data_IF_047495419847
#
_entry.id   IF_047495419847
#
_cell.length_a   1.000
_cell.length_b   1.000
_cell.length_c   1.000
_cell.angle_alpha   90.00
_cell.angle_beta   90.00
_cell.angle_gamma   90.00
#
_symmetry.space_group_name_H-M   'P 1'
#
loop_
_entity.id
_entity.type
_entity.pdbx_description
1 polymer ?
#
# COMPACT_ATOMS: atom_id res chain seq x y z
N UNK A 1 -18.20 -6.09 10.45
CA UNK A 1 -16.88 -6.48 9.94
C UNK A 1 -15.69 -6.22 10.89
N UNK A 2 -14.78 -7.15 11.28
CA UNK A 2 -14.16 -7.16 12.19
C UNK A 2 -12.96 -6.05 12.04
N UNK A 3 -12.81 -5.25 12.56
CA UNK A 3 -11.66 -4.31 12.58
C UNK A 3 -10.00 -4.70 12.37
N UNK A 4 -9.40 -4.61 11.50
CA UNK A 4 -8.02 -5.47 12.02
C UNK A 4 -6.79 -4.17 12.32
N UNK A 5 -6.56 -4.49 13.69
CA UNK A 5 -5.55 -3.86 13.92
C UNK A 5 -4.19 -4.14 13.88
N UNK A 6 -3.62 -3.72 13.11
CA UNK A 6 -2.21 -4.49 13.12
C UNK A 6 -0.73 -3.36 13.90
N UNK A 7 -0.43 -3.21 14.30
CA UNK A 7 1.02 -2.46 15.00
C UNK A 7 0.02 -1.58 15.70
N UNK A 8 -1.18 -1.62 16.29
CA UNK A 8 -1.58 -0.50 16.50
C UNK A 8 -2.61 0.39 15.39
N UNK A 9 -2.57 0.12 14.20
CA UNK A 9 -2.91 0.73 13.28
C UNK A 9 -4.35 -0.27 12.77
N UNK A 10 -5.34 0.60 12.80
CA UNK A 10 -6.67 0.45 12.02
C UNK A 10 -6.60 0.28 10.53
N UNK A 11 -7.49 -0.73 9.41
CA UNK A 11 -7.31 -0.69 8.24
C UNK A 11 -8.80 -0.53 8.18
N UNK A 12 -9.17 0.52 7.25
CA UNK A 12 -10.53 0.50 6.39
C UNK A 12 -10.58 -0.41 4.88
N UNK A 13 -11.36 -1.11 4.94
CA UNK A 13 -11.37 -1.46 3.37
C UNK A 13 -12.03 -0.47 2.66
N UNK A 14 -11.48 -0.15 1.39
CA UNK A 14 -11.89 0.81 0.52
C UNK A 14 -13.73 0.08 0.20
N UNK A 15 -13.98 -0.48 0.12
CA UNK A 15 -15.41 -1.38 0.17
C UNK A 15 -16.09 -0.50 1.60
N UNK A 16 -15.68 -0.33 2.22
CA UNK A 16 -16.44 0.03 3.20
C UNK A 16 -16.04 1.48 3.91
N UNK A 17 -15.50 2.66 2.75
CA UNK A 17 -15.17 3.49 3.32
C UNK A 17 -16.59 4.38 3.01
N UNK A 18 -16.54 5.35 4.00
CA UNK A 18 -17.86 6.56 3.92
C UNK A 18 -17.40 7.75 2.78
N UNK A 19 -18.30 9.09 2.59
CA UNK A 19 -18.02 9.97 1.42
C UNK A 19 -17.11 10.74 1.47
N UNK A 20 -17.10 11.10 2.92
CA UNK A 20 -16.30 11.76 3.46
C UNK A 20 -14.73 10.84 3.22
N UNK A 21 -14.43 10.08 3.75
CA UNK A 21 -13.22 9.10 3.23
C UNK A 21 -12.89 9.38 1.49
N UNK A 22 -14.01 8.90 1.09
CA UNK A 22 -13.59 8.70 -0.38
C UNK A 22 -13.05 9.90 -0.88
N UNK A 23 -14.14 11.12 -0.52
CA UNK A 23 -13.41 12.52 -0.70
C UNK A 23 -12.18 13.13 -0.56
N UNK A 24 -11.62 12.40 0.51
CA UNK A 24 -10.68 12.62 1.16
C UNK A 24 -9.72 12.21 0.16
N UNK A 25 -9.72 10.98 0.33
CA UNK A 25 -8.68 9.96 -0.39
C UNK A 25 -8.30 10.49 -1.94
N UNK A 26 -9.60 11.19 -2.76
CA UNK A 26 -9.39 12.01 -4.03
C UNK A 26 -8.73 12.86 -3.80
N UNK A 27 -8.68 13.63 -3.06
CA UNK A 27 -7.82 14.71 -2.73
C UNK A 27 -6.57 14.17 -2.76
N UNK A 28 -6.19 13.47 -1.71
CA UNK A 28 -5.01 12.99 -1.07
C UNK A 28 -4.55 12.57 -2.82
N UNK A 29 -4.93 11.86 -3.48
CA UNK A 29 -4.54 11.00 -4.91
C UNK A 29 -4.17 12.49 -5.88
N UNK A 30 -4.94 13.43 -6.00
CA UNK A 30 -4.68 14.46 -6.71
C UNK A 30 -3.84 15.37 -5.89
N UNK A 31 -3.46 15.40 -4.99
CA UNK A 31 -2.15 16.16 -4.22
C UNK A 31 -1.01 16.19 -5.16
N UNK A 32 -0.06 17.44 -5.56
CA UNK A 32 1.22 17.40 -6.43
C UNK A 32 1.85 16.73 -5.43
N UNK A 33 1.98 16.67 -3.96
CA UNK A 33 2.80 15.63 -3.24
C UNK A 33 3.11 14.26 -3.75
N UNK A 34 1.91 13.82 -3.60
CA UNK A 34 1.72 12.34 -3.72
C UNK A 34 1.63 12.36 -5.65
N UNK A 35 0.80 12.88 -6.47
CA UNK A 35 0.18 12.49 -7.81
C UNK A 35 1.84 12.31 -8.97
N UNK A 36 2.91 13.66 -8.20
CA UNK A 36 4.29 13.13 -8.52
C UNK A 36 4.99 12.41 -8.28
N UNK A 37 4.55 10.97 -7.63
CA UNK A 37 5.55 9.69 -7.96
C UNK A 37 4.49 8.66 -8.67
N UNK A 38 3.18 9.00 -8.83
CA UNK A 38 2.01 7.96 -9.54
C UNK A 38 2.37 8.11 -11.22
N UNK A 39 2.20 6.91 -11.53
CA UNK A 39 2.04 7.16 -13.22
C UNK A 39 1.27 7.48 -13.79
N UNK A 40 -0.33 7.74 -13.24
CA UNK A 40 -1.26 8.51 -13.18
C UNK A 40 -1.22 9.72 -12.61
N UNK A 41 -0.86 11.09 -13.42
CA UNK A 41 -0.84 11.94 -12.38
C UNK A 41 -1.95 12.92 -11.62
N UNK A 42 -3.31 12.50 -12.48
CA UNK A 42 -4.64 13.11 -11.78
C UNK A 42 -5.32 11.67 -11.93
N UNK A 43 -6.37 11.75 -11.38
CA UNK A 43 -8.15 11.32 -11.62
C UNK A 43 -8.76 11.84 -11.76
N UNK A 44 -9.81 11.59 -12.59
CA UNK A 44 -11.13 12.19 -12.28
C UNK A 44 -12.12 11.68 -11.90
N UNK A 45 -12.99 12.37 -10.73
CA UNK A 45 -13.71 11.81 -9.72
C UNK A 45 -14.67 10.39 -10.32
N UNK A 46 -15.53 10.49 -11.52
CA UNK A 46 -15.42 9.82 -11.72
C UNK A 46 -15.36 7.92 -12.28
N UNK A 47 -13.80 8.37 -12.48
CA UNK A 47 -12.75 7.08 -12.46
C UNK A 47 -12.50 6.65 -11.08
N UNK A 48 -12.25 7.70 -9.95
CA UNK A 48 -11.97 7.18 -8.32
C UNK A 48 -13.61 6.45 -8.12
N UNK A 49 -14.63 6.73 -8.38
CA UNK A 49 -15.57 6.09 -7.61
C UNK A 49 -16.14 4.54 -8.40
N UNK A 50 -15.68 4.49 -9.55
CA UNK A 50 -15.41 3.23 -10.63
C UNK A 50 -14.56 2.51 -10.11
N UNK A 51 -13.54 2.63 -9.70
CA UNK A 51 -12.18 2.08 -9.29
C UNK A 51 -12.55 1.55 -7.80
N UNK A 52 -13.20 2.48 -7.16
CA UNK A 52 -13.95 1.77 -6.13
C UNK A 52 -15.05 0.87 -5.60
N UNK A 53 -15.60 0.93 -6.73
CA UNK A 53 -16.94 0.11 -6.56
C UNK A 53 -16.26 -1.33 -8.27
N UNK A 54 -15.04 -1.27 -8.23
CA UNK A 54 -14.45 -2.55 -8.82
C UNK A 54 -13.84 -3.30 -7.98
N UNK A 55 -13.58 -2.44 -6.36
CA UNK A 55 -12.62 -3.27 -5.46
C UNK A 55 -14.06 -4.35 -5.04
N UNK A 56 -14.60 -4.30 -4.92
CA UNK A 56 -15.82 -5.27 -4.03
C UNK A 56 -15.56 -6.75 -5.24
N UNK A 57 -15.54 -6.87 -6.16
CA UNK A 57 -15.58 -7.98 -6.95
C UNK A 57 -14.19 -8.23 -7.42
N UNK A 58 -13.32 -7.84 -7.36
CA UNK A 58 -11.84 -8.18 -7.75
C UNK A 58 -11.43 -8.99 -6.09
N UNK A 59 -10.49 -10.02 -7.07
CA UNK A 59 -9.58 -11.07 -6.09
C UNK A 59 -8.51 -10.99 -6.24
N UNK A 60 -8.01 -10.02 -6.57
CA UNK A 60 -6.17 -10.43 -6.70
C UNK A 60 -6.22 -8.15 -6.30
N UNK A 61 -6.98 -7.94 -5.50
CA UNK A 61 -7.00 -6.45 -5.40
C UNK A 61 -7.23 -6.03 -3.73
N UNK A 62 -6.41 -5.52 -2.91
CA UNK A 62 -7.38 -4.88 -1.67
C UNK A 62 -6.41 -3.42 -1.33
N UNK A 63 -7.52 -2.81 -1.26
CA UNK A 63 -7.06 -0.67 -0.81
C UNK A 63 -7.77 -0.73 0.60
N UNK A 64 -7.00 -0.33 1.40
CA UNK A 64 -7.21 0.33 2.73
C UNK A 64 -6.94 1.77 2.86
N UNK A 65 -7.58 2.43 3.75
CA UNK A 65 -7.06 3.52 4.41
C UNK A 65 -6.76 2.82 5.54
N UNK A 66 -5.38 3.86 6.23
CA UNK A 66 -5.13 3.67 7.42
C UNK A 66 -5.60 4.81 8.77
N UNK A 67 -5.44 4.07 9.72
CA UNK A 67 -5.74 5.25 11.15
C UNK A 67 -4.90 4.57 12.21
N UNK A 68 -3.97 5.46 12.47
CA UNK A 68 -4.01 5.90 13.64
C UNK A 68 -4.65 6.35 14.86
N UNK A 69 -5.00 5.81 15.69
CA UNK A 69 -6.25 6.49 16.80
C UNK A 69 -7.45 6.89 15.94
N UNK A 70 -7.64 7.97 15.93
CA UNK A 70 -9.02 8.52 15.13
C UNK A 70 -7.86 9.37 13.62
N UNK A 71 -6.30 9.44 13.57
CA UNK A 71 -6.16 10.29 12.89
C UNK A 71 -6.00 9.31 11.16
N UNK A 72 -6.36 10.00 9.91
CA UNK A 72 -5.89 9.07 8.65
C UNK A 72 -4.50 9.16 8.47
N UNK A 73 -3.92 8.40 8.12
CA UNK A 73 -2.32 8.32 7.97
C UNK A 73 -2.04 8.46 6.74
N UNK A 74 -2.80 7.45 5.51
CA UNK A 74 -2.29 7.18 4.83
C UNK A 74 -2.81 5.81 3.89
N UNK A 75 -3.03 5.71 2.72
CA UNK A 75 -3.49 4.34 1.96
C UNK A 75 -2.33 3.21 1.70
N UNK A 76 -2.39 1.93 2.11
CA UNK A 76 -2.31 1.09 1.55
C UNK A 76 -2.73 0.49 0.47
N UNK A 77 -2.11 -0.42 -0.87
CA UNK A 77 -2.62 -1.06 -1.27
C UNK A 77 -1.89 -2.39 -1.93
N UNK A 78 -2.51 -3.61 -2.05
CA UNK A 78 -2.11 -4.78 -2.22
C UNK A 78 -2.58 -4.68 -3.66
N UNK A 79 -1.80 -5.50 -4.68
CA UNK A 79 -2.45 -5.76 -6.20
C UNK A 79 -1.37 -6.60 -6.80
N UNK A 80 -1.84 -7.40 -7.38
CA UNK A 80 -1.05 -8.78 -8.02
C UNK A 80 -1.28 -9.75 -7.34
N UNK A 81 -2.25 -10.03 -6.60
CA UNK A 81 -2.24 -11.14 -5.36
C UNK A 81 -2.47 -12.13 -5.87
N UNK A 82 -1.45 -13.14 -5.14
CA UNK A 82 -1.49 -14.44 -5.50
C UNK A 82 -0.80 -15.10 -4.73
N UNK A 83 -0.98 -16.66 -4.83
CA UNK A 83 0.06 -17.09 -3.93
C UNK A 83 0.80 -17.22 -3.40
N UNK A 84 1.69 -17.04 -4.15
CA UNK A 84 3.44 -16.86 -4.29
C UNK A 84 3.69 -14.73 -3.83
N UNK A 85 2.69 -14.30 -4.01
CA UNK A 85 3.61 -12.49 -4.63
C UNK A 85 2.48 -11.95 -4.37
N UNK A 86 3.08 -10.94 -3.86
CA UNK A 86 1.78 -9.60 -3.92
C UNK A 86 2.76 -7.88 -3.91
N UNK A 87 1.95 -7.55 -5.13
CA UNK A 87 2.84 -6.20 -5.16
C UNK A 87 2.08 -4.71 -4.51
N UNK A 88 2.70 -4.02 -3.07
CA UNK A 88 2.46 -3.39 -2.59
C UNK A 88 2.55 -1.86 -2.81
N UNK A 89 1.57 -0.68 -2.62
CA UNK A 89 1.94 0.56 -2.81
C UNK A 89 1.64 1.37 -1.55
N UNK A 90 2.07 1.88 -1.35
CA UNK A 90 1.54 3.42 0.01
C UNK A 90 2.06 4.82 -0.34
N UNK A 91 0.82 5.21 0.00
CA UNK A 91 1.05 6.82 0.17
C UNK A 91 0.51 7.67 1.74
N UNK A 92 1.14 8.11 2.04
CA UNK A 92 1.12 8.82 3.38
C UNK A 92 -0.10 9.85 3.19
N UNK A 93 -0.82 10.49 4.20
CA UNK A 93 -1.42 11.96 4.08
C UNK A 93 -0.44 13.13 4.05
N UNK A 94 -0.75 13.58 2.79
CA UNK A 94 0.41 14.74 2.09
C UNK A 94 0.16 16.12 3.34
N UNK A 95 -0.83 16.00 4.52
CA UNK A 95 -0.49 17.22 5.69
C UNK A 95 0.12 16.41 6.39
N UNK A 96 0.66 15.20 6.85
CA UNK A 96 1.71 14.27 7.58
C UNK A 96 3.15 14.02 7.38
N UNK A 97 4.10 13.93 8.37
CA UNK A 97 5.50 13.68 8.02
C UNK A 97 5.55 12.70 8.92
N UNK A 98 6.52 11.54 8.61
CA UNK A 98 7.06 10.76 8.96
C UNK A 98 5.64 9.29 9.52
N UNK A 99 5.15 9.43 8.62
CA UNK A 99 4.08 7.84 8.87
C UNK A 99 4.95 6.85 7.83
N UNK A 100 6.10 7.48 7.14
CA UNK A 100 6.49 5.68 6.37
C UNK A 100 6.94 4.49 7.01
N UNK A 101 7.28 4.63 7.78
CA UNK A 101 7.79 3.74 8.84
C UNK A 101 6.73 3.14 9.39
N UNK A 102 5.35 3.23 10.27
CA UNK A 102 4.26 2.79 10.31
C UNK A 102 3.85 2.20 9.36
N UNK A 103 3.27 2.89 8.29
CA UNK A 103 2.82 2.43 6.76
C UNK A 103 3.37 0.83 6.47
N UNK A 104 4.73 1.01 6.42
CA UNK A 104 5.75 -0.33 5.76
C UNK A 104 5.39 -1.39 6.54
N UNK A 105 5.77 -1.21 8.04
CA UNK A 105 5.46 -2.23 9.00
C UNK A 105 4.21 -3.23 8.85
N UNK A 106 3.02 -2.06 8.56
CA UNK A 106 1.76 -2.60 8.27
C UNK A 106 1.79 -3.23 7.20
N UNK A 107 2.47 -3.13 6.07
CA UNK A 107 2.22 -3.95 4.43
C UNK A 107 3.00 -4.79 5.08
N UNK A 108 4.68 -5.10 5.87
CA UNK A 108 4.80 -5.92 5.66
C UNK A 108 4.00 -7.39 6.52
N UNK A 109 3.72 -6.89 7.86
CA UNK A 109 3.07 -7.84 8.83
C UNK A 109 1.98 -8.43 7.61
N UNK A 110 1.11 -7.65 7.30
CA UNK A 110 -0.06 -7.92 6.88
C UNK A 110 0.34 -8.83 5.10
N UNK A 111 1.04 -8.56 4.83
CA UNK A 111 1.21 -9.38 2.81
C UNK A 111 1.70 -10.70 3.67
N UNK A 112 2.51 -10.81 4.67
CA UNK A 112 3.66 -12.01 5.34
C UNK A 112 2.54 -13.04 6.24
N UNK A 113 1.50 -11.95 7.12
CA UNK A 113 1.32 -13.02 8.08
C UNK A 113 -0.48 -13.07 7.39
N UNK A 114 -1.34 -12.17 6.79
CA UNK A 114 -2.59 -12.33 7.03
C UNK A 114 -2.68 -12.52 5.22
N UNK A 115 -2.04 -12.71 3.86
CA UNK A 115 -1.76 -12.85 2.45
C UNK A 115 -1.17 -14.23 2.32
N UNK A 116 -0.02 -14.34 3.34
CA UNK A 116 0.28 -15.56 3.25
C UNK A 116 1.32 -15.80 2.22
N UNK A 117 1.71 -14.57 1.46
CA UNK A 117 2.63 -14.54 0.18
C UNK A 117 4.50 -14.94 0.84
N UNK A 118 4.70 -15.36 -0.52
CA UNK A 118 6.44 -15.53 -0.09
C UNK A 118 7.15 -14.34 -0.46
N UNK A 119 6.67 -13.85 -1.28
CA UNK A 119 7.34 -12.19 -1.92
C UNK A 119 6.44 -11.24 -1.47
N UNK A 120 7.01 -10.49 -1.61
CA UNK A 120 6.63 -8.62 -1.60
C UNK A 120 7.19 -7.76 -2.75
N UNK A 121 6.56 -7.41 -4.15
CA UNK A 121 7.11 -6.74 -4.89
C UNK A 121 6.66 -4.98 -4.46
N UNK A 122 7.45 -3.99 -5.21
CA UNK A 122 7.41 -2.98 -5.37
C UNK A 122 7.65 -1.90 -6.16
N UNK A 123 7.49 -1.28 -6.45
CA UNK A 123 8.26 -0.02 -7.79
C UNK A 123 8.00 1.10 -7.56
N UNK A 124 9.19 2.08 -7.80
CA UNK A 124 9.52 3.51 -7.11
C UNK A 124 10.07 4.14 -8.60
N UNK A 125 9.62 5.22 -8.64
CA UNK A 125 10.24 6.21 -9.59
C UNK A 125 11.83 6.49 -9.35
N UNK A 126 12.88 6.36 -9.99
CA UNK A 126 14.52 6.32 -9.46
C UNK A 126 14.70 7.54 -8.91
N UNK A 127 13.94 8.94 -8.87
CA UNK A 127 13.88 10.19 -8.28
C UNK A 127 13.23 10.07 -7.06
N UNK A 128 12.51 9.13 -6.22
CA UNK A 128 11.51 9.14 -5.33
C UNK A 128 12.69 8.42 -4.38
N UNK A 129 13.28 9.63 -3.94
CA UNK A 129 14.50 9.04 -3.13
C UNK A 129 13.90 8.60 -1.44
N UNK A 130 12.29 9.28 -0.85
CA UNK A 130 11.73 9.00 0.58
C UNK A 130 11.71 7.35 0.21
N UNK A 131 11.03 7.31 -1.11
CA UNK A 131 10.08 6.20 -0.92
C UNK A 131 11.68 4.75 -1.34
N UNK A 132 12.32 4.96 -2.06
CA UNK A 132 14.05 4.08 -2.21
C UNK A 132 14.30 3.64 -0.88
N UNK A 133 14.43 4.52 0.03
CA UNK A 133 15.41 4.90 1.32
C UNK A 133 14.68 4.02 2.25
N UNK A 134 13.05 4.45 1.89
CA UNK A 134 12.36 3.50 3.21
C UNK A 134 12.03 2.07 2.78
N UNK A 135 12.15 1.81 1.51
CA UNK A 135 12.26 0.19 1.15
C UNK A 135 13.42 -0.63 1.13
N UNK A 136 14.68 0.29 1.32
CA UNK A 136 15.60 -0.64 1.27
C UNK A 136 15.56 -0.89 3.38
N UNK A 137 15.39 0.67 3.66
CA UNK A 137 15.13 -0.04 5.36
C UNK A 137 14.69 -0.97 6.01
N UNK A 138 13.31 -1.36 5.38
CA UNK A 138 12.87 -2.46 5.51
C UNK A 138 12.71 -3.82 4.71
N UNK A 139 14.60 -3.79 4.32
CA UNK A 139 14.99 -4.92 3.79
C UNK A 139 14.34 -5.15 2.22
N UNK A 140 14.12 -4.60 1.74
CA UNK A 140 13.85 -4.41 0.10
C UNK A 140 14.99 -4.26 -0.89
N UNK A 141 15.17 -5.36 -1.79
CA UNK A 141 16.44 -4.93 -2.77
C UNK A 141 15.38 -4.80 -4.09
N UNK A 142 16.73 -4.00 -4.82
CA UNK A 142 16.55 -3.66 -6.14
C UNK A 142 16.51 -5.09 -6.99
N UNK A 143 15.79 -5.31 -7.78
CA UNK A 143 15.76 -6.48 -8.82
C UNK A 143 15.63 -6.05 -10.16
N UNK A 144 15.57 -5.13 -10.32
CA UNK A 144 15.27 -4.55 -11.28
C UNK A 144 14.95 -3.10 -11.93
N UNK A 145 16.03 -2.52 -13.06
CA UNK A 145 15.73 -1.36 -12.96
C UNK A 145 15.19 -1.12 -14.84
N UNK A 146 14.31 -0.09 -14.97
CA UNK A 146 13.76 -0.26 -16.45
C UNK A 146 13.40 1.03 -16.54
N UNK A 147 13.64 2.16 -17.32
CA UNK A 147 13.82 3.26 -17.47
C UNK A 147 14.42 4.39 -16.63
N UNK A 148 13.27 4.93 -16.37
CA UNK A 148 12.85 6.14 -14.92
C UNK A 148 12.51 5.06 -13.82
N UNK A 149 12.16 3.59 -13.54
CA UNK A 149 11.87 2.87 -12.72
C UNK A 149 12.33 2.25 -12.34
N UNK A 150 12.30 1.82 -10.37
CA UNK A 150 12.93 0.81 -9.85
C UNK A 150 11.87 -0.69 -8.80
N UNK A 151 12.27 -1.76 -9.67
CA UNK A 151 11.79 -2.81 -8.95
C UNK A 151 12.16 -3.58 -7.84
N UNK A 152 11.85 -3.72 -6.70
CA UNK A 152 11.91 -4.21 -5.49
C UNK A 152 11.31 -5.16 -4.82
N UNK A 153 12.43 -6.55 -4.17
CA UNK A 153 11.58 -7.19 -4.05
C UNK A 153 11.79 -7.78 -2.44
N UNK A 154 11.02 -8.29 -1.39
CA UNK A 154 11.48 -8.57 -0.02
C UNK A 154 11.01 -10.25 -0.45
N UNK A 155 11.76 -10.80 -0.31
CA UNK A 155 11.20 -12.23 0.28
C UNK A 155 11.19 -12.80 1.85
N UNK A 156 9.61 -13.65 2.03
CA UNK A 156 9.55 -14.09 3.37
C UNK A 156 10.70 -14.59 3.76
N UNK A 157 10.67 -14.78 5.38
CA UNK A 157 11.56 -15.65 6.17
C UNK A 157 10.92 -17.04 6.44
N UNK A 158 12.00 -18.12 5.39
CA UNK A 158 11.47 -19.42 5.34
C UNK A 158 11.79 -20.12 7.04
N UNK A 159 10.28 -19.96 7.51
CA UNK A 159 10.64 -20.79 8.58
C UNK A 159 10.73 -21.70 8.94
N UNK A 160 11.55 -23.06 9.07
CA UNK A 160 11.20 -24.22 8.87
C UNK A 160 10.45 -24.98 10.07
N UNK A 161 9.80 -25.15 9.95
CA UNK A 161 8.32 -26.04 10.48
C UNK A 161 7.15 -25.45 11.33
N UNK A 162 6.73 -24.04 10.80
CA UNK A 162 5.44 -23.31 11.34
C UNK A 162 5.14 -23.24 9.74
N UNK A 163 3.92 -23.80 9.44
CA UNK A 163 2.68 -22.87 8.84
C UNK A 163 2.08 -21.97 9.26
N UNK A 164 2.52 -20.68 9.13
CA UNK A 164 1.32 -19.61 9.56
C UNK A 164 0.53 -19.18 8.81
N UNK A 165 0.49 -19.89 7.70
CA UNK A 165 -0.97 -19.82 6.79
C UNK A 165 -1.32 -21.36 6.17
#
# INVERSE_FOLDING_TARGET
MLESLINGIKLVNFTSLDTKEIKMIYNWRNNPKIAKYMINKSIEWNEHIRFIDTLSSSNDKIYFLAYKDDLAIGVISFVNISKNSCEFGIYASPDLRGMGDLLMGVVVDYAFNKLCVKEILAKAFMDNLKAITLYKKFEFNIIKKDKDMLYFSRQGEVELNIPLC
#
